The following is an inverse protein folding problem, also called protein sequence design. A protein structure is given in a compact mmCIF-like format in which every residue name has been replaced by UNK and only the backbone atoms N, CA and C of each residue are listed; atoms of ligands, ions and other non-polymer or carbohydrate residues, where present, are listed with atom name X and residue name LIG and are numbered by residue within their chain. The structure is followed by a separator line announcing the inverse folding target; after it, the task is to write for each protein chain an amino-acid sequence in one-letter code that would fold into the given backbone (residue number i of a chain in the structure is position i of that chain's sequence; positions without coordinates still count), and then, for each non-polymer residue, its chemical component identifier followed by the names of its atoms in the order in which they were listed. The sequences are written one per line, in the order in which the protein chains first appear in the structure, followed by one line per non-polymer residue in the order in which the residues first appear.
data_IF_603182753513
#
_entry.id   IF_603182753513
#
_cell.length_a   1.000
_cell.length_b   1.000
_cell.length_c   1.000
_cell.angle_alpha   90.00
_cell.angle_beta   90.00
_cell.angle_gamma   90.00
#
_symmetry.space_group_name_H-M   'P 1'
#
loop_
_entity.id
_entity.type
_entity.pdbx_description
1 polymer ?
#
# COMPACT_ATOMS: atom_id res chain seq x y z
N UNK A 1 -15.83 14.27 -12.83
CA UNK A 1 -14.37 14.90 -12.74
C UNK A 1 -13.96 15.23 -14.25
N UNK A 2 -13.06 16.20 -13.96
CA UNK A 2 -12.64 16.64 -15.81
C UNK A 2 -11.27 15.83 -15.72
N UNK A 3 -11.13 15.32 -17.73
CA UNK A 3 -10.30 14.49 -18.07
C UNK A 3 -8.52 15.06 -17.63
N UNK A 4 -8.52 16.33 -17.32
CA UNK A 4 -6.82 16.89 -16.77
C UNK A 4 -7.18 16.47 -15.18
N UNK A 5 -7.85 16.53 -14.50
CA UNK A 5 -7.82 16.05 -13.12
C UNK A 5 -7.57 14.57 -13.07
N UNK A 6 -8.11 14.08 -13.82
CA UNK A 6 -8.35 12.55 -14.02
C UNK A 6 -6.23 11.81 -14.27
N UNK A 7 -5.74 12.92 -15.43
CA UNK A 7 -4.19 13.08 -15.66
C UNK A 7 -3.48 12.88 -14.87
N UNK A 8 -3.73 13.97 -14.25
CA UNK A 8 -2.71 14.66 -13.37
C UNK A 8 -2.78 13.34 -12.17
N UNK A 9 -3.82 12.92 -11.93
CA UNK A 9 -4.25 12.28 -10.64
C UNK A 9 -3.56 10.65 -10.76
N UNK A 10 -3.70 10.75 -12.13
CA UNK A 10 -2.81 9.21 -12.51
C UNK A 10 -1.27 9.32 -12.81
N UNK A 11 -0.65 10.67 -13.10
CA UNK A 11 0.61 10.53 -12.93
C UNK A 11 0.92 10.71 -11.41
N UNK A 12 0.51 11.38 -10.73
CA UNK A 12 0.71 11.30 -9.68
C UNK A 12 0.71 9.88 -9.17
N UNK A 13 -0.37 9.44 -8.83
CA UNK A 13 -0.11 7.87 -8.39
C UNK A 13 0.92 6.82 -9.14
N UNK A 14 1.23 7.20 -9.96
CA UNK A 14 2.29 6.41 -10.68
C UNK A 14 3.59 6.91 -10.17
N UNK A 15 3.80 8.23 -9.43
CA UNK A 15 5.13 8.89 -8.83
C UNK A 15 5.46 8.66 -7.42
N UNK A 16 4.34 8.06 -6.84
CA UNK A 16 4.13 7.80 -5.53
C UNK A 16 4.56 6.08 -5.41
N UNK A 17 3.78 5.01 -6.55
CA UNK A 17 4.31 3.79 -6.46
C UNK A 17 5.91 3.89 -6.91
N UNK A 18 6.12 4.43 -8.05
CA UNK A 18 7.94 4.85 -8.50
C UNK A 18 8.42 4.97 -7.24
N UNK A 19 8.37 5.76 -6.29
CA UNK A 19 8.67 6.26 -4.90
C UNK A 19 9.14 5.12 -3.87
N UNK A 20 7.86 4.55 -3.77
CA UNK A 20 7.89 3.20 -2.91
C UNK A 20 8.18 2.27 -3.31
N UNK A 21 8.35 1.84 -4.35
CA UNK A 21 9.69 0.97 -4.88
C UNK A 21 10.85 0.96 -4.76
N UNK A 22 11.50 2.30 -4.77
CA UNK A 22 12.62 3.05 -4.45
C UNK A 22 13.11 2.88 -2.75
N UNK A 23 12.05 3.08 -2.05
CA UNK A 23 12.08 2.86 -0.46
C UNK A 23 12.28 1.17 -0.37
N UNK A 24 11.53 0.25 -0.84
CA UNK A 24 11.42 -0.89 -0.54
C UNK A 24 12.50 -1.71 -1.55
N UNK A 25 13.47 -0.99 -2.41
CA UNK A 25 14.21 -1.20 -2.93
C UNK A 25 15.44 -1.78 -1.89
N UNK A 26 15.50 -1.47 -0.81
CA UNK A 26 16.40 -0.69 0.50
C UNK A 26 16.21 -1.60 1.26
N UNK A 27 14.70 -2.51 1.29
CA UNK A 27 14.26 -3.42 2.50
C UNK A 27 14.22 -4.60 2.25
N UNK A 28 14.68 -5.38 3.21
CA UNK A 28 15.03 -7.07 3.38
C UNK A 28 14.15 -7.56 4.31
N UNK A 29 13.69 -6.91 5.16
CA UNK A 29 12.99 -7.68 6.62
C UNK A 29 12.53 -6.38 7.63
N UNK A 30 11.88 -6.97 8.32
CA UNK A 30 10.84 -6.48 8.84
C UNK A 30 11.64 -4.95 10.05
N UNK A 31 12.71 -5.13 10.09
CA UNK A 31 13.11 -3.66 10.87
C UNK A 31 13.15 -2.85 9.57
N UNK A 32 13.68 -2.97 8.36
CA UNK A 32 13.91 -1.97 7.93
C UNK A 32 12.58 -1.29 7.35
N UNK A 33 11.54 -2.60 6.72
CA UNK A 33 10.25 -1.67 7.15
C UNK A 33 9.37 -0.83 8.32
N UNK A 34 9.76 -1.27 9.54
CA UNK A 34 9.80 -0.34 10.60
C UNK A 34 10.52 1.03 10.57
N UNK A 35 11.80 1.32 10.11
CA UNK A 35 12.41 2.41 10.19
C UNK A 35 12.10 3.11 9.11
N UNK A 36 11.60 2.61 8.08
CA UNK A 36 11.10 2.98 6.86
C UNK A 36 9.08 3.75 6.90
N UNK A 37 8.86 3.08 8.27
CA UNK A 37 7.21 3.27 7.99
C UNK A 37 6.73 4.15 7.99
N UNK A 38 7.06 5.79 8.81
CA UNK A 38 6.30 6.77 8.13
C UNK A 38 6.44 7.01 6.82
N UNK A 39 8.05 7.36 5.77
CA UNK A 39 7.86 7.43 4.80
C UNK A 39 6.96 6.66 3.49
N UNK A 40 7.10 5.59 4.04
CA UNK A 40 6.09 4.29 3.14
C UNK A 40 4.68 4.84 3.29
N UNK A 41 3.84 5.36 4.77
CA UNK A 41 2.61 5.68 5.32
C UNK A 41 2.84 6.74 4.05
N UNK A 42 3.30 8.21 4.35
CA UNK A 42 3.07 8.97 3.40
C UNK A 42 2.97 8.97 1.91
N UNK A 43 3.53 8.14 1.32
CA UNK A 43 3.04 7.31 0.13
C UNK A 43 1.95 7.04 -0.24
N UNK A 44 1.50 5.66 0.32
CA UNK A 44 0.06 4.75 0.82
C UNK A 44 -1.05 6.43 1.18
N UNK A 45 -0.73 7.05 1.85
CA UNK A 45 -1.98 8.36 2.07
C UNK A 45 -2.39 8.63 0.91
N UNK A 46 -1.64 9.44 -0.03
CA UNK A 46 -1.97 9.92 -1.54
C UNK A 46 -2.85 8.81 -2.49
N UNK A 47 -2.07 7.83 -2.31
CA UNK A 47 -2.40 6.65 -3.75
C UNK A 47 -3.78 6.11 -2.93
N UNK A 48 -3.97 5.98 -1.58
CA UNK A 48 -5.47 5.74 -0.53
C UNK A 48 -6.57 6.66 -1.24
N UNK A 49 -6.20 8.11 -1.01
CA UNK A 49 -7.36 9.23 -1.58
C UNK A 49 -7.47 9.40 -3.01
N UNK A 50 -6.43 9.07 -3.87
CA UNK A 50 -6.32 9.49 -5.48
C UNK A 50 -7.23 8.34 -6.26
N UNK A 51 -6.85 6.93 -6.06
CA UNK A 51 -7.13 5.86 -6.76
C UNK A 51 -8.56 5.76 -6.90
N UNK A 52 -9.50 5.56 -5.59
CA UNK A 52 -10.90 5.71 -5.79
C UNK A 52 -11.16 6.74 -6.68
N UNK A 53 -10.93 7.88 -6.71
CA UNK A 53 -11.35 8.96 -7.36
C UNK A 53 -11.20 8.73 -9.36
N UNK A 54 -10.27 7.95 -9.41
CA UNK A 54 -9.79 7.08 -10.69
C UNK A 54 -10.22 5.82 -11.08
N UNK A 55 -11.87 5.17 -9.98
CA UNK A 55 -12.22 4.03 -10.68
C UNK A 55 -11.19 2.88 -9.82
N UNK A 56 -10.43 3.13 -8.93
CA UNK A 56 -8.68 1.93 -9.04
C UNK A 56 -9.48 1.65 -7.83
N UNK A 57 -10.44 1.60 -7.06
CA UNK A 57 -10.98 1.55 -6.38
C UNK A 57 -10.32 -0.06 -5.13
N UNK A 58 -9.97 -0.96 -6.05
CA UNK A 58 -9.00 -2.34 -5.23
C UNK A 58 -7.82 -1.72 -5.34
N UNK A 59 -7.27 -0.77 -5.93
CA UNK A 59 -6.16 -0.12 -5.03
C UNK A 59 -5.70 0.53 -4.38
N UNK A 60 -6.77 1.44 -3.92
CA UNK A 60 -7.41 2.33 -2.92
C UNK A 60 -7.47 1.51 -1.44
N UNK A 61 -8.61 -0.11 -1.58
CA UNK A 61 -8.55 -0.85 -0.43
C UNK A 61 -7.47 -1.41 -0.36
N UNK A 62 -6.64 -1.81 -0.79
CA UNK A 62 -4.74 -2.07 -0.76
C UNK A 62 -4.15 -1.50 -0.08
N UNK A 63 -4.34 0.03 -0.44
CA UNK A 63 -3.24 0.85 0.08
C UNK A 63 -4.10 1.41 1.20
N UNK A 64 -5.43 1.15 1.51
CA UNK A 64 -5.87 1.37 3.15
C UNK A 64 -5.73 0.29 3.90
N UNK A 65 -5.37 -0.83 3.79
CA UNK A 65 -5.53 -2.10 4.52
C UNK A 65 -3.78 -1.85 4.69
N UNK A 66 -2.80 -1.81 3.93
CA UNK A 66 -1.74 -1.76 4.43
C UNK A 66 -1.05 -0.20 5.66
N UNK A 67 -1.80 0.92 5.13
CA UNK A 67 -1.85 1.88 5.92
C UNK A 67 -2.49 1.39 7.29
N UNK A 68 -3.19 0.61 7.61
CA UNK A 68 -3.32 0.29 9.16
C UNK A 68 -2.17 -0.56 9.26
N UNK A 69 -1.88 -1.08 8.65
CA UNK A 69 -0.52 -2.14 9.30
C UNK A 69 1.03 -1.03 9.69
N UNK A 70 1.23 -0.14 8.79
CA UNK A 70 2.01 0.55 9.16
C UNK A 70 1.81 1.50 10.01
N UNK A 71 0.14 1.66 10.07
CA UNK A 71 -0.11 3.08 11.60
C UNK A 71 0.58 2.16 13.08
N UNK A 72 0.42 0.73 13.03
CA UNK A 72 0.29 -0.51 14.06
C UNK A 72 1.52 -0.63 14.45
N UNK A 73 2.69 -0.19 13.22
CA UNK A 73 3.84 -0.48 13.18
C UNK A 73 4.64 0.86 13.77
N UNK A 74 4.49 1.43 13.02
CA UNK A 74 5.24 3.06 14.07
C UNK A 74 4.74 3.56 15.50
N UNK A 75 3.29 3.12 16.01
CA UNK A 75 3.16 2.90 17.08
C UNK A 75 3.91 2.00 18.01
N UNK A 76 3.88 0.86 17.76
CA UNK A 76 4.36 -0.47 18.90
C UNK A 76 6.03 -1.08 18.10
N UNK A 77 6.49 -0.53 17.02
CA UNK A 77 7.41 -0.86 16.97
C UNK A 77 7.27 -1.95 15.75
N UNK A 78 8.16 -3.04 15.61
CA UNK A 78 8.65 -3.79 14.51
C UNK A 78 7.22 -4.92 14.61
N UNK A 79 6.80 -5.28 13.29
CA UNK A 79 5.88 -5.98 13.55
C UNK A 79 6.20 -7.69 12.60
N UNK A 80 6.21 -8.13 12.97
CA UNK A 80 7.12 -9.63 12.20
C UNK A 80 6.14 -10.35 11.27
N UNK A 81 6.82 -10.28 9.79
CA UNK A 81 6.07 -10.61 9.12
C UNK A 81 5.66 -9.76 7.86
N UNK A 82 6.01 -8.56 8.75
CA UNK A 82 5.59 -7.11 7.97
C UNK A 82 6.21 -6.82 7.00
N UNK A 83 7.42 -7.39 6.09
CA UNK A 83 8.03 -7.20 5.03
C UNK A 83 7.65 -7.90 4.39
N UNK A 84 6.85 -9.05 4.05
CA UNK A 84 6.61 -10.05 3.10
C UNK A 84 5.02 -9.18 2.86
N UNK A 85 4.39 -9.06 3.55
CA UNK A 85 3.02 -8.33 3.38
C UNK A 85 3.35 -7.10 2.55
N UNK A 86 3.94 -6.02 3.08
CA UNK A 86 3.85 -4.87 2.56
C UNK A 86 4.53 -4.84 1.33
N UNK A 87 5.43 -5.66 0.74
CA UNK A 87 6.07 -6.08 -0.59
C UNK A 87 5.47 -7.07 -1.61
N UNK A 88 4.33 -7.70 -1.11
CA UNK A 88 3.01 -8.43 -1.96
C UNK A 88 2.10 -7.30 -2.16
N UNK A 89 1.66 -6.12 -1.05
CA UNK A 89 0.82 -5.30 -1.44
C UNK A 89 0.97 -3.81 -2.45
N UNK A 90 2.45 -4.15 -2.32
CA UNK A 90 3.09 -2.07 -2.94
C UNK A 90 2.78 -2.79 -4.70
N UNK A 91 3.68 -4.24 -4.41
CA UNK A 91 3.18 -5.14 -6.41
C UNK A 91 2.11 -5.56 -6.39
N UNK A 92 0.90 -5.81 -5.34
CA UNK A 92 -0.14 -5.73 -6.14
C UNK A 92 -0.61 -4.11 -6.68
N UNK A 93 -0.64 -3.49 -6.08
CA UNK A 93 -0.76 -2.28 -6.29
C UNK A 93 -0.64 -1.81 -7.61
N UNK A 94 0.83 -1.51 -8.13
CA UNK A 94 1.21 -1.38 -9.25
C UNK A 94 1.18 -2.41 -10.46
N UNK A 95 0.85 -3.46 -10.22
CA UNK A 95 0.19 -4.30 -11.40
C UNK A 95 -1.12 -4.08 -11.60
N UNK A 96 -2.36 -4.02 -10.89
CA UNK A 96 -3.32 -3.47 -10.78
C UNK A 96 -3.45 -2.28 -11.66
N UNK A 97 -2.80 -1.47 -10.92
CA UNK A 97 -2.72 0.36 -11.69
C UNK A 97 -2.73 0.18 -13.23
N UNK A 98 -1.61 -0.69 -13.60
CA UNK A 98 -1.13 -0.60 -14.55
C UNK A 98 -1.94 -1.80 -15.87
N UNK A 99 -3.24 -1.92 -14.91
CA UNK A 99 -4.40 -2.60 -15.77
C UNK A 99 -3.99 -4.31 -16.02
N UNK A 100 -3.04 -4.64 -15.27
CA UNK A 100 -2.96 -6.22 -15.02
C UNK A 100 -3.75 -6.72 -14.04
N UNK A 101 -5.10 -8.15 -14.93
CA UNK A 101 -5.71 -8.39 -13.96
C UNK A 101 -5.52 -9.32 -12.93
N UNK A 102 -4.87 -9.29 -11.95
CA UNK A 102 -5.09 -10.00 -10.81
C UNK A 102 -6.16 -10.42 -9.85
N UNK A 103 -6.71 -11.79 -9.95
CA UNK A 103 -7.66 -12.46 -9.21
C UNK A 103 -7.42 -12.67 -7.87
N UNK A 104 -6.58 -12.49 -7.44
CA UNK A 104 -5.94 -12.38 -5.81
C UNK A 104 -6.26 -11.55 -5.12
N UNK A 105 -6.84 -10.32 -5.91
CA UNK A 105 -7.39 -9.09 -4.69
C UNK A 105 -8.20 -9.32 -3.69
N UNK A 106 -9.26 -10.12 -3.99
CA UNK A 106 -10.85 -10.00 -2.96
C UNK A 106 -10.52 -10.64 -1.88
N UNK A 107 -9.26 -11.15 -1.68
CA UNK A 107 -8.87 -11.90 -0.42
C UNK A 107 -7.99 -10.83 0.29
N UNK A 108 -7.32 -10.51 -0.25
CA UNK A 108 -5.57 -9.81 0.46
C UNK A 108 -5.95 -9.30 1.65
N UNK A 109 -7.08 -8.68 1.90
CA UNK A 109 -7.36 -8.04 3.54
C UNK A 109 -7.88 -8.98 4.43
N UNK A 110 -8.28 -9.99 3.87
CA UNK A 110 -8.53 -10.90 5.16
C UNK A 110 -7.40 -11.67 5.16
N UNK A 111 -6.71 -12.28 4.13
CA UNK A 111 -5.21 -12.52 4.61
C UNK A 111 -4.08 -11.71 5.34
N UNK A 112 -4.36 -10.32 5.14
CA UNK A 112 -3.76 -9.85 6.52
C UNK A 112 -4.08 -9.86 7.76
N UNK A 113 -5.37 -9.62 8.02
CA UNK A 113 -6.26 -9.39 9.07
C UNK A 113 -5.90 -10.80 10.12
N UNK A 114 -5.70 -12.14 9.19
CA UNK A 114 -5.52 -13.18 9.47
C UNK A 114 -4.00 -13.53 10.18
N UNK A 115 -3.09 -12.81 9.64
CA UNK A 115 -1.41 -12.54 9.90
C UNK A 115 -1.43 -11.88 10.60
N UNK A 116 -1.96 -10.44 11.00
CA UNK A 116 -1.79 -9.66 11.96
C UNK A 116 -2.87 -9.73 13.17
N UNK A 117 -3.30 -10.57 13.91
CA UNK A 117 -4.47 -10.63 14.81
C UNK A 117 -4.45 -10.00 15.71
N UNK A 118 -3.34 -9.45 16.02
CA UNK A 118 -2.74 -8.19 17.18
C UNK A 118 -3.27 -6.86 16.94
N UNK A 119 -3.29 -6.39 15.34
CA UNK A 119 -4.11 -5.24 15.14
C UNK A 119 -5.31 -5.18 15.44
N UNK A 120 -6.10 -4.58 16.06
CA UNK A 120 -7.12 -4.47 16.63
C UNK A 120 -8.28 -2.81 15.68
N UNK A 121 -7.61 -2.28 15.22
CA UNK A 121 -8.21 -1.32 14.45
C UNK A 121 -8.41 -1.26 12.82
N UNK A 122 -9.28 -2.27 12.35
CA UNK A 122 -9.07 -3.34 11.50
C UNK A 122 -10.25 -2.45 10.29
#
# INVERSE_FOLDING_TARGET
MSDDFLKVARQEIKDELDRLDQVLSNCNNDEHIFVNSEQIELHLHKIRGLAPMMGQDKVGEIAKTVATVLKHIINNGVLKGSYIIIIEAIKKMTNLFNGHNINDVDDFRDRVRIAFPEISEW
#
